data_IF_584303832896
#
_entry.id   IF_584303832896
#
_cell.length_a   1.000
_cell.length_b   1.000
_cell.length_c   1.000
_cell.angle_alpha   90.00
_cell.angle_beta   90.00
_cell.angle_gamma   90.00
#
_symmetry.space_group_name_H-M   'P 1'
#
loop_
_entity.id
_entity.type
_entity.pdbx_description
1 polymer ?
#
# COMPACT_ATOMS: atom_id res chain seq x y z
N UNK A 1 13.58 -2.63 24.80
CA UNK A 1 13.42 -1.86 25.86
C UNK A 1 11.84 -2.17 25.57
N UNK A 2 10.94 -2.57 26.97
CA UNK A 2 9.77 -2.99 27.12
C UNK A 2 9.04 -1.41 27.10
N UNK A 3 7.69 -0.81 26.27
CA UNK A 3 6.83 -0.14 26.50
C UNK A 3 6.32 -0.01 27.29
N UNK A 4 5.97 1.06 28.51
CA UNK A 4 5.23 1.37 29.61
C UNK A 4 3.89 1.24 28.67
N UNK A 5 2.57 0.73 29.62
CA UNK A 5 1.24 0.69 29.31
C UNK A 5 1.10 2.28 28.42
N UNK A 6 1.61 3.12 29.47
CA UNK A 6 1.55 4.80 29.32
C UNK A 6 1.83 5.06 27.98
N UNK A 7 2.43 4.65 27.75
CA UNK A 7 3.47 5.35 25.86
C UNK A 7 2.64 4.33 24.83
N UNK A 8 1.96 3.46 25.34
CA UNK A 8 0.73 2.60 24.16
C UNK A 8 -0.56 3.09 24.36
N UNK A 9 -0.90 3.88 25.31
CA UNK A 9 -1.98 4.92 25.43
C UNK A 9 -1.77 5.87 24.81
N UNK A 10 -0.66 6.61 25.07
CA UNK A 10 -0.43 8.04 24.23
C UNK A 10 -0.47 7.99 22.84
N UNK A 11 -0.02 6.83 22.02
CA UNK A 11 0.04 5.80 20.57
C UNK A 11 -1.29 5.86 20.25
N UNK A 12 -2.13 5.16 20.92
CA UNK A 12 -3.82 5.25 20.66
C UNK A 12 -4.36 6.43 20.73
N UNK A 13 -3.96 7.37 21.74
CA UNK A 13 -4.49 8.75 21.60
C UNK A 13 -4.28 9.65 20.53
N UNK A 14 -2.84 9.96 20.15
CA UNK A 14 -2.38 10.25 18.93
C UNK A 14 -3.14 10.32 17.73
N UNK A 15 -2.87 8.61 17.53
CA UNK A 15 -3.69 7.82 16.85
C UNK A 15 -5.16 8.44 16.01
N UNK A 16 -6.07 8.05 17.44
CA UNK A 16 -7.27 8.97 16.92
C UNK A 16 -7.02 10.64 16.88
N UNK A 17 -6.32 11.21 17.60
CA UNK A 17 -6.52 12.51 17.05
C UNK A 17 -6.47 13.31 16.05
N UNK A 18 -6.91 14.38 16.27
CA UNK A 18 -7.11 14.98 14.41
C UNK A 18 -5.48 15.50 13.70
N UNK A 19 -4.42 15.45 14.40
CA UNK A 19 -2.94 15.16 14.19
C UNK A 19 -2.56 13.93 13.60
N UNK A 20 -3.24 12.73 13.95
CA UNK A 20 -2.87 11.42 13.76
C UNK A 20 -1.67 11.19 14.52
N UNK A 21 -1.08 10.34 14.43
CA UNK A 21 0.44 9.30 14.81
C UNK A 21 1.20 9.33 13.56
N UNK A 22 2.17 9.64 13.47
CA UNK A 22 3.16 9.68 12.39
C UNK A 22 4.36 8.60 12.77
N UNK A 23 4.05 7.29 11.94
CA UNK A 23 4.94 6.24 12.39
C UNK A 23 5.56 6.30 10.76
N UNK A 24 7.01 6.19 10.61
CA UNK A 24 8.13 5.91 9.58
C UNK A 24 7.79 6.79 8.40
N UNK A 25 7.58 8.11 8.47
CA UNK A 25 6.64 9.05 7.38
C UNK A 25 4.84 9.12 7.14
N UNK A 26 4.64 7.90 7.77
CA UNK A 26 3.19 7.47 7.34
C UNK A 26 2.62 8.19 8.55
N UNK A 27 1.35 9.47 8.14
CA UNK A 27 0.80 9.33 9.33
C UNK A 27 -0.19 8.56 9.20
N UNK A 28 -0.67 8.29 10.34
CA UNK A 28 -1.48 7.45 10.51
C UNK A 28 -2.89 8.31 11.29
N UNK A 29 -3.78 8.77 10.46
CA UNK A 29 -4.86 9.70 11.05
C UNK A 29 -6.38 9.06 10.66
N UNK A 30 -7.01 9.36 11.78
CA UNK A 30 -8.70 7.67 11.73
C UNK A 30 -9.87 8.88 11.48
N UNK A 31 -10.33 8.79 10.78
CA UNK A 31 -11.44 9.68 10.50
C UNK A 31 -12.95 9.35 11.46
N UNK A 32 -13.30 10.48 12.19
CA UNK A 32 -14.47 10.06 13.00
C UNK A 32 -16.11 10.15 12.39
N UNK A 33 -16.77 9.00 12.46
CA UNK A 33 -16.90 8.49 13.73
C UNK A 33 -15.89 6.78 13.24
N UNK A 34 -15.16 6.37 14.50
CA UNK A 34 -14.56 5.37 14.08
C UNK A 34 -14.81 4.17 14.46
N UNK A 35 -15.19 2.84 13.88
CA UNK A 35 -15.51 1.78 14.28
C UNK A 35 -14.20 0.88 14.24
N UNK A 36 -14.01 0.14 15.80
CA UNK A 36 -13.23 -0.59 16.07
C UNK A 36 -13.30 -1.94 17.06
N UNK A 37 -12.79 -3.13 16.70
CA UNK A 37 -13.39 -3.58 17.98
C UNK A 37 -11.15 -3.80 18.40
N UNK A 38 -11.25 -3.56 19.50
CA UNK A 38 -9.95 -3.95 20.68
C UNK A 38 -9.82 -5.27 21.29
N UNK A 39 -8.92 -5.25 21.01
CA UNK A 39 -8.83 -7.64 21.55
C UNK A 39 -7.60 -7.28 22.17
N UNK A 40 -7.15 -8.02 23.25
CA UNK A 40 -5.95 -8.81 23.75
C UNK A 40 -5.60 -9.72 23.79
N UNK A 41 -5.08 -10.27 22.89
CA UNK A 41 -4.31 -11.95 22.88
C UNK A 41 -3.67 -12.48 24.09
N UNK A 42 -3.15 -13.68 23.37
CA UNK A 42 -2.84 -14.60 24.41
C UNK A 42 -1.62 -14.24 25.00
N UNK A 43 -0.81 -13.34 24.51
CA UNK A 43 0.60 -12.81 24.35
C UNK A 43 0.56 -11.12 24.80
N UNK A 44 -0.75 -10.95 25.03
CA UNK A 44 -0.77 -9.46 26.22
C UNK A 44 -0.71 -8.50 25.09
N UNK A 45 -0.19 -8.93 23.66
CA UNK A 45 -0.71 -7.94 22.51
C UNK A 45 -2.17 -7.24 22.73
N UNK A 46 -2.11 -6.02 21.98
CA UNK A 46 -3.49 -5.12 22.00
C UNK A 46 -3.36 -4.98 20.15
N UNK A 47 -4.53 -5.09 19.70
CA UNK A 47 -5.26 -5.77 18.65
C UNK A 47 -6.14 -5.09 18.44
N UNK A 48 -6.49 -4.09 17.37
CA UNK A 48 -7.02 -2.92 16.54
C UNK A 48 -7.82 -3.33 15.52
N UNK A 49 -8.69 -3.45 15.41
CA UNK A 49 -9.15 -4.26 14.21
C UNK A 49 -10.18 -3.63 13.55
N UNK A 50 -9.98 -3.14 12.66
CA UNK A 50 -10.97 -1.83 12.00
C UNK A 50 -12.16 -2.54 11.01
N UNK A 51 -13.39 -2.81 10.97
CA UNK A 51 -14.75 -3.67 11.02
C UNK A 51 -15.65 -2.81 9.97
N UNK A 52 -16.14 -1.62 9.88
CA UNK A 52 -16.45 -1.07 8.51
C UNK A 52 -16.22 0.28 8.61
N UNK A 53 -15.76 0.99 9.34
CA UNK A 53 -14.87 2.22 8.38
C UNK A 53 -13.54 2.31 8.67
N UNK A 54 -12.61 1.76 7.55
CA UNK A 54 -11.28 1.38 7.61
C UNK A 54 -10.92 2.78 7.11
N UNK A 55 -9.65 3.43 7.85
CA UNK A 55 -8.78 4.54 8.09
C UNK A 55 -7.22 4.20 7.13
N UNK A 56 -7.26 5.59 6.62
CA UNK A 56 -6.35 5.93 5.63
C UNK A 56 -5.09 6.31 5.91
N UNK A 57 -3.98 5.41 4.95
CA UNK A 57 -2.92 6.21 5.57
C UNK A 57 -2.04 6.82 3.97
N UNK A 58 -1.89 7.70 4.50
CA UNK A 58 -1.19 8.67 3.31
C UNK A 58 0.65 8.45 3.07
N UNK A 59 1.35 8.39 1.99
CA UNK A 59 2.44 8.73 2.11
C UNK A 59 3.07 8.91 1.42
N UNK A 60 3.91 10.69 0.83
CA UNK A 60 4.53 11.06 -0.14
C UNK A 60 5.65 10.51 -0.37
N UNK A 61 5.99 9.79 -1.61
CA UNK A 61 7.44 10.08 -2.21
C UNK A 61 7.41 10.91 -3.43
N UNK A 62 7.73 10.51 -4.81
CA UNK A 62 7.54 11.21 -5.83
C UNK A 62 5.56 11.21 -6.16
N UNK A 63 5.03 10.16 -5.89
CA UNK A 63 3.36 10.15 -6.23
C UNK A 63 2.71 9.86 -4.43
N UNK A 64 1.91 10.26 -4.08
CA UNK A 64 0.97 10.24 -3.07
C UNK A 64 0.73 8.75 -2.99
N UNK A 65 1.03 7.88 -2.52
CA UNK A 65 0.33 6.49 -2.33
C UNK A 65 -0.69 6.81 -1.08
N UNK A 66 -1.74 5.97 -1.19
CA UNK A 66 -2.69 5.83 -0.18
C UNK A 66 -2.92 4.59 0.18
N UNK A 67 -3.47 3.86 1.09
CA UNK A 67 -3.56 2.51 1.61
C UNK A 67 -4.55 2.54 2.87
N UNK A 68 -5.64 1.40 2.76
CA UNK A 68 -6.12 1.15 4.22
C UNK A 68 -6.26 0.37 4.86
N UNK A 69 -5.95 1.17 6.23
CA UNK A 69 -5.92 0.47 7.74
C UNK A 69 -6.76 -0.88 7.72
N UNK A 70 -6.01 -2.18 7.88
CA UNK A 70 -7.48 -3.34 8.06
C UNK A 70 -7.05 -3.96 9.38
N UNK A 71 -5.71 -3.33 10.45
CA UNK A 71 -5.90 -3.60 11.59
C UNK A 71 -4.24 -3.20 12.42
N UNK A 72 -4.48 -2.74 13.42
CA UNK A 72 -2.62 -2.52 14.22
C UNK A 72 -2.91 -3.34 15.17
N UNK A 73 -1.87 -4.43 15.42
CA UNK A 73 -1.29 -4.77 16.28
C UNK A 73 0.04 -4.12 17.13
N UNK A 74 0.05 -3.71 18.34
CA UNK A 74 0.96 -3.47 19.28
C UNK A 74 1.35 -4.50 20.39
N UNK A 75 2.51 -4.90 20.14
CA UNK A 75 2.95 -5.45 21.43
C UNK A 75 4.31 -4.82 21.90
N UNK A 76 5.03 -5.40 23.08
CA UNK A 76 5.62 -5.20 24.34
C UNK A 76 6.84 -4.25 23.52
N UNK A 77 7.67 -4.54 22.46
CA UNK A 77 8.76 -4.29 21.48
C UNK A 77 8.36 -3.94 19.89
N UNK A 78 7.63 -4.37 19.45
CA UNK A 78 7.10 -4.33 18.13
C UNK A 78 5.68 -4.85 17.82
N UNK A 79 5.51 -3.67 16.59
CA UNK A 79 4.11 -4.07 16.50
C UNK A 79 3.83 -4.66 14.73
N UNK A 80 2.86 -4.91 14.06
CA UNK A 80 2.13 -4.84 13.14
C UNK A 80 1.28 -4.19 12.41
N UNK A 81 1.43 -3.27 11.84
CA UNK A 81 0.46 -2.95 10.68
C UNK A 81 0.02 -3.64 9.25
N UNK A 82 -1.37 -4.06 9.31
CA UNK A 82 -2.34 -4.64 8.51
C UNK A 82 -2.68 -3.54 7.58
N UNK A 83 -2.36 -3.53 6.06
CA UNK A 83 -2.42 -2.51 5.07
C UNK A 83 -3.39 -3.29 4.28
N UNK A 84 -3.93 -2.89 3.46
CA UNK A 84 -5.02 -3.20 2.58
C UNK A 84 -4.28 -3.54 1.17
N UNK A 85 -4.41 -4.99 0.78
CA UNK A 85 -3.83 -5.41 -0.41
C UNK A 85 -2.01 -5.58 -0.51
N UNK A 86 -1.22 -4.72 0.84
CA UNK A 86 0.09 -4.89 1.18
C UNK A 86 0.67 -6.04 1.86
N UNK A 87 1.10 -6.72 1.93
CA UNK A 87 1.69 -7.29 3.38
C UNK A 87 1.80 -6.84 4.80
N UNK A 88 1.66 -7.84 6.13
CA UNK A 88 1.70 -6.99 6.92
C UNK A 88 3.31 -6.57 7.00
N UNK A 89 2.82 -5.12 7.49
CA UNK A 89 4.36 -4.40 8.00
C UNK A 89 4.85 -4.18 9.30
N UNK A 90 5.94 -4.96 9.58
CA UNK A 90 6.20 -5.07 11.17
C UNK A 90 7.03 -3.98 11.55
N UNK A 91 7.15 -3.56 12.66
CA UNK A 91 7.58 -2.51 12.99
C UNK A 91 8.02 -2.37 14.48
N UNK A 92 9.53 -1.87 14.83
CA UNK A 92 10.37 -2.04 16.08
C UNK A 92 9.69 -0.35 16.44
N UNK A 93 9.47 -0.15 17.46
CA UNK A 93 9.22 1.08 18.48
C UNK A 93 10.66 2.31 18.22
N UNK A 94 11.57 1.42 18.95
CA UNK A 94 12.83 2.52 18.02
C UNK A 94 13.63 2.18 16.56
N UNK A 95 12.65 1.89 15.62
CA UNK A 95 13.28 1.49 14.17
C UNK A 95 12.70 3.25 13.69
N UNK A 96 14.13 3.80 13.00
CA UNK A 96 14.01 4.75 12.21
C UNK A 96 13.21 4.63 10.71
N UNK A 97 12.46 5.64 10.66
CA UNK A 97 11.65 5.63 9.40
C UNK A 97 12.04 5.28 8.30
N UNK A 98 13.03 5.75 7.85
CA UNK A 98 13.99 5.64 7.30
C UNK A 98 14.04 4.25 6.10
N UNK A 99 14.26 3.66 7.36
CA UNK A 99 14.51 1.91 6.53
C UNK A 99 13.28 0.86 5.85
N UNK A 100 12.30 1.75 5.69
CA UNK A 100 11.24 1.34 4.85
C UNK A 100 11.27 1.09 3.53
N UNK A 101 11.85 1.96 3.14
CA UNK A 101 11.88 2.58 1.62
C UNK A 101 12.88 3.15 0.70
N UNK A 102 14.15 2.48 1.63
CA UNK A 102 15.49 2.72 0.70
C UNK A 102 15.82 1.94 -0.05
N UNK A 103 15.38 1.01 -0.70
CA UNK A 103 15.53 0.24 -2.17
C UNK A 103 14.09 -0.10 -3.02
N UNK A 104 14.04 1.59 -4.23
CA UNK A 104 13.20 0.98 -5.00
C UNK A 104 13.35 -0.23 -6.45
N UNK A 105 12.56 -1.06 -6.14
CA UNK A 105 12.97 -1.68 -7.56
C UNK A 105 13.04 -0.63 -8.77
N UNK A 106 14.19 -1.35 -9.60
CA UNK A 106 14.27 -0.79 -10.96
C UNK A 106 13.32 -1.67 -12.43
N UNK A 107 12.62 -0.80 -12.59
CA UNK A 107 11.28 -1.03 -13.95
C UNK A 107 11.79 0.09 -15.10
N UNK A 108 12.99 0.21 -15.26
CA UNK A 108 13.18 1.45 -16.21
C UNK A 108 13.37 0.37 -17.69
N UNK A 109 13.30 -0.52 -17.82
CA UNK A 109 12.95 -1.17 -19.06
C UNK A 109 11.66 -1.27 -19.38
N UNK A 110 10.02 -1.57 -18.29
CA UNK A 110 9.57 -1.19 -18.56
C UNK A 110 8.63 0.25 -18.91
N UNK A 111 9.68 0.90 -18.02
CA UNK A 111 9.14 2.20 -18.61
C UNK A 111 9.47 2.81 -20.00
N UNK A 112 10.87 2.20 -20.13
CA UNK A 112 10.30 2.05 -22.02
C UNK A 112 9.74 1.55 -23.23
N UNK A 113 9.16 0.20 -22.93
CA UNK A 113 8.37 -0.36 -23.38
C UNK A 113 7.24 0.60 -23.16
N UNK A 114 6.76 1.11 -22.23
CA UNK A 114 5.58 1.99 -22.06
C UNK A 114 5.35 3.02 -23.16
N UNK A 115 6.72 3.60 -23.10
CA UNK A 115 6.54 4.96 -24.09
C UNK A 115 6.50 3.94 -25.61
N UNK A 116 6.63 2.78 -26.13
CA UNK A 116 6.89 2.43 -27.42
C UNK A 116 4.96 1.78 -27.47
N UNK A 117 4.38 1.11 -26.29
CA UNK A 117 3.19 0.94 -26.93
C UNK A 117 1.73 1.85 -26.84
N UNK A 118 2.22 2.64 -25.64
CA UNK A 118 1.27 4.21 -25.51
C UNK A 118 1.28 5.25 -26.58
N UNK A 119 0.71 5.49 -27.98
CA UNK A 119 1.64 6.50 -28.13
C UNK A 119 0.71 7.83 -27.55
N UNK A 120 -0.54 7.72 -27.24
CA UNK A 120 -1.78 8.70 -26.53
C UNK A 120 -1.09 9.32 -25.25
N UNK A 121 -0.58 10.53 -25.22
CA UNK A 121 0.09 11.10 -23.83
C UNK A 121 -1.06 10.89 -22.41
N UNK A 122 -2.09 10.58 -22.61
CA UNK A 122 -2.62 10.90 -21.48
C UNK A 122 -2.35 8.97 -21.15
N UNK A 123 -2.92 8.26 -21.92
CA UNK A 123 -3.19 6.73 -21.90
C UNK A 123 -1.18 6.24 -21.16
N UNK A 124 -0.27 6.97 -21.71
CA UNK A 124 0.86 6.53 -21.22
C UNK A 124 0.98 7.46 -20.43
N UNK A 125 0.80 8.58 -19.67
CA UNK A 125 0.54 9.20 -18.22
C UNK A 125 0.07 8.31 -17.12
N UNK A 126 -0.73 7.20 -17.97
CA UNK A 126 -1.65 6.46 -16.78
C UNK A 126 -1.18 5.23 -16.38
N UNK A 127 -0.25 4.68 -17.73
CA UNK A 127 0.86 3.13 -17.80
C UNK A 127 1.84 3.58 -16.57
N UNK A 128 2.26 4.99 -16.99
CA UNK A 128 3.53 5.18 -16.19
C UNK A 128 3.27 5.66 -14.55
N UNK A 129 1.92 6.07 -14.46
CA UNK A 129 1.22 5.97 -12.58
C UNK A 129 0.84 4.57 -12.38
N UNK A 130 0.36 3.71 -13.34
CA UNK A 130 0.40 2.79 -12.35
C UNK A 130 1.31 1.56 -12.67
N UNK A 131 2.80 1.81 -13.41
CA UNK A 131 4.17 1.22 -13.16
C UNK A 131 4.79 1.72 -11.69
N UNK A 132 4.40 3.39 -11.13
CA UNK A 132 5.24 3.78 -10.66
C UNK A 132 4.23 2.86 -8.79
N UNK A 133 3.03 2.99 -9.05
CA UNK A 133 2.39 2.70 -7.96
C UNK A 133 2.88 1.37 -8.03
N UNK A 134 2.38 0.16 -8.87
CA UNK A 134 3.17 -0.95 -8.75
C UNK A 134 4.69 -1.52 -8.33
N UNK A 135 5.51 -0.34 -8.53
CA UNK A 135 6.87 -0.47 -8.20
C UNK A 135 7.02 -0.22 -6.52
N UNK A 136 6.19 1.09 -6.31
CA UNK A 136 6.41 1.08 -4.28
C UNK A 136 5.34 -0.28 -3.95
N UNK A 137 4.48 -0.47 -3.97
CA UNK A 137 4.20 -2.19 -4.06
C UNK A 137 4.92 -3.18 -3.73
N UNK A 138 5.90 -3.37 -4.99
CA UNK A 138 6.74 -4.78 -5.05
C UNK A 138 7.59 -4.37 -4.15
N UNK A 139 8.17 -2.81 -3.79
CA UNK A 139 9.42 -2.14 -2.93
C UNK A 139 8.89 -2.51 -1.81
N UNK A 140 7.84 -2.09 -1.14
CA UNK A 140 7.04 -2.36 0.07
C UNK A 140 6.95 -3.89 0.23
N UNK A 141 6.52 -4.88 -0.29
CA UNK A 141 6.04 -6.25 0.11
C UNK A 141 7.63 -6.90 0.15
N UNK A 142 8.75 -6.75 -0.92
CA UNK A 142 9.89 -7.25 -0.61
C UNK A 142 10.54 -6.76 0.59
N UNK A 143 10.57 -5.58 1.34
CA UNK A 143 10.97 -4.86 2.79
C UNK A 143 10.38 -5.73 3.46
N UNK A 144 9.15 -6.37 3.76
CA UNK A 144 8.37 -7.19 4.76
C UNK A 144 8.49 -8.60 4.25
N UNK A 145 8.95 -8.76 3.80
CA UNK A 145 9.90 -10.50 3.82
C UNK A 145 8.77 -11.28 2.77
N UNK A 146 8.30 -10.52 1.55
CA UNK A 146 7.77 -11.28 0.34
C UNK A 146 8.94 -12.22 -0.43
N UNK A 147 9.35 -13.15 -0.30
CA UNK A 147 10.73 -13.81 -1.26
C UNK A 147 9.45 -13.57 -2.71
N UNK A 148 9.77 -12.77 -3.69
CA UNK A 148 9.26 -13.59 -4.96
C UNK A 148 9.56 -14.58 -5.69
N UNK A 149 10.86 -14.94 -5.78
CA UNK A 149 11.52 -15.93 -6.54
C UNK A 149 11.05 -17.78 -5.65
N UNK A 150 10.84 -17.37 -4.81
CA UNK A 150 10.47 -18.74 -3.94
C UNK A 150 9.00 -19.04 -3.62
N UNK A 151 8.12 -17.78 -4.24
CA UNK A 151 6.44 -17.87 -3.83
C UNK A 151 6.13 -19.40 -4.73
N UNK A 152 5.30 -20.19 -4.05
CA UNK A 152 4.73 -20.88 -4.62
C UNK A 152 3.34 -20.25 -5.89
N UNK A 153 2.78 -21.26 -6.67
CA UNK A 153 2.36 -20.41 -7.59
C UNK A 153 0.52 -19.49 -6.66
N UNK A 154 -0.04 -20.45 -5.86
CA UNK A 154 -1.26 -19.80 -5.16
C UNK A 154 -0.64 -18.37 -4.44
N UNK A 155 0.42 -18.12 -3.90
CA UNK A 155 0.94 -17.00 -3.53
C UNK A 155 1.21 -16.54 -4.64
N UNK A 156 1.76 -16.40 -5.63
CA UNK A 156 2.12 -16.13 -6.78
C UNK A 156 0.72 -15.09 -7.71
N UNK A 157 -0.11 -15.98 -7.61
CA UNK A 157 -1.82 -15.65 -7.70
C UNK A 157 -2.25 -14.66 -6.86
N UNK A 158 -1.93 -14.71 -5.56
CA UNK A 158 -2.49 -13.63 -4.50
C UNK A 158 -1.77 -12.16 -4.83
N UNK A 159 -0.36 -12.59 -4.75
CA UNK A 159 0.48 -11.49 -5.05
C UNK A 159 -0.10 -10.16 -6.09
N UNK A 160 -0.14 -10.92 -7.06
CA UNK A 160 -0.42 -10.62 -8.56
C UNK A 160 -2.09 -9.47 -8.46
N UNK A 161 -2.82 -10.37 -7.70
CA UNK A 161 -4.12 -9.96 -7.34
C UNK A 161 -3.97 -8.59 -6.46
N UNK A 162 -3.60 -8.65 -5.17
CA UNK A 162 -3.50 -7.53 -4.17
C UNK A 162 -2.31 -6.61 -5.01
N UNK A 163 -1.43 -6.23 -5.77
CA UNK A 163 -0.84 -5.70 -6.46
C UNK A 163 -1.57 -4.65 -7.41
N UNK A 164 -2.94 -6.11 -8.29
CA UNK A 164 -3.83 -5.25 -9.00
C UNK A 164 -4.77 -4.07 -8.79
N UNK A 165 -5.51 -4.73 -7.04
CA UNK A 165 -6.08 -4.12 -6.68
C UNK A 165 -5.50 -3.12 -5.52
N UNK A 166 -4.47 -3.22 -5.41
CA UNK A 166 -3.53 -1.37 -4.75
C UNK A 166 -3.27 -0.64 -5.85
N UNK A 167 -2.91 -0.85 -6.83
CA UNK A 167 -2.90 0.00 -7.85
C UNK A 167 -4.33 0.43 -8.52
N UNK A 168 -5.42 -0.08 -8.57
CA UNK A 168 -6.31 -0.06 -8.77
C UNK A 168 -6.84 1.04 -7.72
N UNK A 169 -7.02 0.99 -6.85
CA UNK A 169 -7.35 1.55 -6.02
C UNK A 169 -6.53 2.91 -5.91
N UNK A 170 -5.54 2.99 -5.57
CA UNK A 170 -4.82 4.41 -5.87
C UNK A 170 -5.30 5.02 -7.27
N UNK A 171 -4.96 4.49 -8.07
CA UNK A 171 -6.15 4.78 -9.62
C UNK A 171 -6.76 5.79 -9.32
N UNK A 172 -7.80 4.78 -8.86
CA UNK A 172 -9.46 5.55 -8.62
C UNK A 172 -9.39 6.84 -7.73
N UNK A 173 -8.62 7.10 -6.89
CA UNK A 173 -8.56 8.06 -5.71
C UNK A 173 -7.51 9.24 -6.03
N UNK A 174 -7.16 9.17 -7.07
CA UNK A 174 -5.57 9.74 -7.52
C UNK A 174 -6.45 11.69 -8.28
N UNK A 175 -6.43 12.32 -7.67
CA UNK A 175 -7.25 13.53 -8.13
C UNK A 175 -6.85 14.16 -9.69
N UNK A 176 -5.83 14.02 -9.85
CA UNK A 176 -4.98 14.02 -11.29
C UNK A 176 -6.15 13.33 -12.71
N UNK A 177 -6.65 11.98 -12.33
CA UNK A 177 -7.56 11.48 -12.78
C UNK A 177 -8.47 11.78 -12.71
N UNK A 178 -9.17 12.54 -13.40
CA UNK A 178 -10.98 12.74 -13.31
C UNK A 178 -11.19 13.03 -15.02
N UNK A 179 -12.20 12.16 -15.38
CA UNK A 179 -12.74 12.12 -16.72
C UNK A 179 -13.90 13.21 -16.37
N UNK A 180 -13.70 14.21 -17.38
CA UNK A 180 -15.32 15.14 -16.84
C UNK A 180 -16.74 14.68 -17.18
N UNK A 181 -16.58 13.47 -17.90
CA UNK A 181 -17.58 12.55 -18.25
C UNK A 181 -18.07 11.63 -17.38
N UNK A 182 -18.95 10.99 -17.08
CA UNK A 182 -19.47 9.74 -16.07
C UNK A 182 -19.20 8.51 -17.42
N UNK A 183 -19.40 8.90 -18.05
CA UNK A 183 -19.22 7.42 -19.40
C UNK A 183 -17.81 7.07 -19.87
N UNK A 184 -17.23 8.50 -20.12
CA UNK A 184 -15.72 8.38 -20.39
C UNK A 184 -15.08 7.72 -19.02
N UNK A 185 -15.18 8.07 -17.66
CA UNK A 185 -14.82 7.46 -16.56
C UNK A 185 -15.30 6.10 -16.05
N UNK A 186 -16.41 5.67 -16.81
CA UNK A 186 -16.71 4.46 -17.12
C UNK A 186 -15.76 3.49 -17.63
N UNK A 187 -16.00 3.81 -18.75
CA UNK A 187 -14.86 3.19 -20.04
C UNK A 187 -13.68 3.14 -19.42
N UNK A 188 -13.28 4.12 -18.62
CA UNK A 188 -11.85 4.41 -18.52
C UNK A 188 -11.60 3.37 -17.43
N UNK A 189 -12.43 3.19 -16.50
CA UNK A 189 -12.14 2.44 -14.83
C UNK A 189 -12.35 0.90 -15.62
N UNK A 190 -13.22 0.55 -16.37
CA UNK A 190 -13.81 -0.85 -16.84
C UNK A 190 -13.13 -1.44 -18.26
N UNK A 191 -12.90 -0.73 -18.86
CA UNK A 191 -12.05 -1.05 -20.18
C UNK A 191 -10.92 -0.56 -20.10
N UNK A 192 -10.05 0.41 -20.16
CA UNK A 192 -8.70 1.10 -20.43
C UNK A 192 -7.98 0.63 -19.36
N UNK A 193 -8.30 0.90 -17.97
CA UNK A 193 -7.18 1.12 -17.44
C UNK A 193 -7.17 -0.91 -16.57
N UNK A 194 -8.24 -1.45 -16.64
CA UNK A 194 -7.65 -2.87 -16.75
C UNK A 194 -6.62 -3.81 -17.48
N UNK A 195 -6.95 -3.01 -18.91
CA UNK A 195 -5.95 -3.35 -20.13
C UNK A 195 -4.51 -2.71 -19.60
N UNK A 196 -4.18 -1.78 -19.77
CA UNK A 196 -2.94 -0.95 -19.21
C UNK A 196 -2.47 -2.05 -18.05
N UNK A 197 -3.13 -2.25 -16.84
CA UNK A 197 -2.68 -2.97 -15.73
C UNK A 197 -2.70 -4.25 -15.67
N UNK A 198 -3.05 -5.00 -16.71
CA UNK A 198 -2.67 -6.01 -17.46
C UNK A 198 -1.61 -6.26 -18.32
N UNK A 199 -1.22 -4.96 -19.25
CA UNK A 199 0.06 -4.99 -19.77
C UNK A 199 1.37 -4.68 -18.61
N UNK A 200 1.31 -4.42 -17.51
CA UNK A 200 2.13 -3.88 -16.67
C UNK A 200 2.46 -4.82 -15.76
N UNK A 201 1.29 -5.38 -15.34
CA UNK A 201 1.59 -6.61 -14.29
C UNK A 201 2.14 -7.68 -14.57
N UNK A 202 1.70 -8.12 -15.88
CA UNK A 202 1.84 -9.59 -16.45
C UNK A 202 4.12 -9.28 -16.82
N UNK A 203 4.55 -7.98 -17.23
CA UNK A 203 6.29 -7.54 -16.96
C UNK A 203 6.34 -7.60 -15.77
N UNK A 204 6.09 -6.87 -14.88
CA UNK A 204 6.29 -6.56 -13.26
C UNK A 204 6.63 -7.80 -13.09
N UNK A 205 5.88 -8.71 -13.11
CA UNK A 205 5.46 -10.23 -12.05
C UNK A 205 6.64 -11.60 -13.16
N UNK A 206 6.87 -11.00 -14.43
CA UNK A 206 8.04 -11.53 -15.39
C UNK A 206 8.77 -12.08 -14.34
N UNK A 207 9.52 -10.29 -14.37
CA UNK A 207 10.52 -9.49 -13.69
C UNK A 207 11.10 -10.49 -12.45
N UNK A 208 9.86 -9.64 -11.34
CA UNK A 208 9.84 -10.45 -10.18
C UNK A 208 10.15 -12.05 -9.77
N UNK A 209 9.63 -12.68 -10.50
CA UNK A 209 9.55 -14.23 -10.16
C UNK A 209 10.88 -15.14 -11.09
N UNK A 210 11.58 -14.25 -11.84
CA UNK A 210 12.44 -15.01 -12.76
C UNK A 210 13.44 -14.03 -11.88
N UNK A 211 13.71 -12.89 -10.98
CA UNK A 211 14.70 -13.05 -10.83
C UNK A 211 14.90 -13.88 -8.88
#
# INVERSE_FOLDING_TARGET
>A
MSLPIQQIRDIVNLIFSESGYTVKNLNVSFPHPLDIKIIRDNKNNIILSFTESLPKVNWKKFITLTAWVQGLTLGETEGVLRLKYLPDIKFGYDQKSEDLFCQTYDFSDISEEISGEYQDPNSKKIADKCLHYASEWATIASHNGTNFAECNERSRRQLKKDCKNFVMDNIKNDPEIVAGSVILTFLFFYVVLPMILKFILERLFKKLFSN
#
